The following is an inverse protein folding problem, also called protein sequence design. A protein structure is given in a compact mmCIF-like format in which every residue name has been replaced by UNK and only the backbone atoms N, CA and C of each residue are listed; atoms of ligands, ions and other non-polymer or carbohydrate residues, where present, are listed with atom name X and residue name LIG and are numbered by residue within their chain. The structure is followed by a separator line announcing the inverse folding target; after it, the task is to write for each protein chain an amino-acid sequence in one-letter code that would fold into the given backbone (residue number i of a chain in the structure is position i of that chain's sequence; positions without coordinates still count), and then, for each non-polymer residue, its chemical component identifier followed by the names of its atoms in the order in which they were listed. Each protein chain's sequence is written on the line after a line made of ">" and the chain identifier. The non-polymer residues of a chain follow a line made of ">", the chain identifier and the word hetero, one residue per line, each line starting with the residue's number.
data_IF_573634642580
#
_entry.id   IF_573634642580
#
_cell.length_a   1.000
_cell.length_b   1.000
_cell.length_c   1.000
_cell.angle_alpha   90.00
_cell.angle_beta   90.00
_cell.angle_gamma   90.00
#
_symmetry.space_group_name_H-M   'P 1'
#
loop_
_entity.id
_entity.type
_entity.pdbx_description
1 polymer ?
#
# COMPACT_ATOMS: atom_id res chain seq x y z
N UNK A 1 7.27 5.80 29.49
CA UNK A 1 7.64 7.31 29.12
C UNK A 1 5.85 7.62 28.63
N UNK A 2 5.04 8.49 28.77
CA UNK A 2 3.81 8.32 28.28
C UNK A 2 3.02 8.80 27.24
N UNK A 3 3.15 8.15 25.82
CA UNK A 3 2.95 8.38 24.79
C UNK A 3 1.12 9.21 24.96
N UNK A 4 1.05 10.20 24.65
CA UNK A 4 0.41 10.39 24.25
C UNK A 4 -0.45 10.43 22.69
N UNK A 5 -1.26 9.17 23.18
CA UNK A 5 -1.89 8.84 21.72
C UNK A 5 -3.62 9.41 21.77
N UNK A 6 -3.47 10.19 20.70
CA UNK A 6 -5.26 10.95 20.55
C UNK A 6 -5.62 10.45 19.35
N UNK A 7 -6.83 10.09 19.41
CA UNK A 7 -7.91 9.93 18.38
C UNK A 7 -8.71 10.86 18.13
N UNK A 8 -9.13 11.27 16.79
CA UNK A 8 -9.95 12.39 16.59
C UNK A 8 -10.81 11.63 15.17
N UNK A 9 -12.06 11.63 15.39
CA UNK A 9 -13.02 11.15 14.22
C UNK A 9 -13.44 12.40 13.99
N UNK A 10 -13.44 12.09 12.31
CA UNK A 10 -13.75 13.38 11.60
C UNK A 10 -15.68 13.06 11.04
N UNK A 11 -16.08 13.97 10.71
CA UNK A 11 -17.94 14.09 10.47
C UNK A 11 -18.06 13.04 9.01
N UNK A 12 -17.18 13.06 8.13
CA UNK A 12 -16.90 12.00 7.48
C UNK A 12 -16.64 10.37 7.98
N UNK A 13 -16.24 9.99 9.32
CA UNK A 13 -16.41 9.17 9.69
C UNK A 13 -15.03 8.46 9.84
N UNK A 14 -13.97 9.33 9.24
CA UNK A 14 -12.52 8.77 9.31
C UNK A 14 -11.74 8.92 10.38
N UNK A 15 -10.82 8.09 10.94
CA UNK A 15 -10.38 7.96 12.13
C UNK A 15 -8.97 8.74 11.74
N UNK A 16 -8.35 9.99 12.99
CA UNK A 16 -7.01 10.10 12.94
C UNK A 16 -6.25 10.24 13.95
N UNK A 17 -5.45 8.78 13.98
CA UNK A 17 -4.46 8.93 15.41
C UNK A 17 -3.35 9.61 15.16
N UNK A 18 -2.72 10.26 16.21
CA UNK A 18 -1.74 11.22 16.24
C UNK A 18 -1.17 11.04 16.95
N UNK A 19 0.13 10.29 17.30
CA UNK A 19 0.94 10.88 18.41
C UNK A 19 1.67 11.46 18.27
N UNK A 20 2.66 12.61 18.89
CA UNK A 20 3.40 13.57 19.14
C UNK A 20 4.99 13.16 19.76
N UNK A 21 5.87 13.34 19.42
CA UNK A 21 7.00 13.02 19.94
C UNK A 21 7.94 14.35 19.85
N UNK A 22 8.20 15.05 21.02
CA UNK A 22 8.71 16.76 20.72
C UNK A 22 10.18 16.24 20.22
N UNK A 23 10.81 15.40 20.67
CA UNK A 23 12.33 15.40 20.24
C UNK A 23 12.53 14.85 19.20
N UNK A 24 12.05 14.32 17.84
CA UNK A 24 11.90 14.06 16.75
C UNK A 24 11.74 15.03 15.43
N UNK A 25 12.47 15.09 14.57
CA UNK A 25 12.41 16.44 13.92
C UNK A 25 12.53 15.84 12.04
N UNK A 26 11.47 14.59 12.49
CA UNK A 26 11.06 13.89 11.21
C UNK A 26 9.43 13.52 11.94
N UNK A 27 8.80 13.45 10.35
CA UNK A 27 7.06 12.91 10.76
C UNK A 27 6.97 11.65 9.79
N UNK A 28 6.00 10.40 10.03
CA UNK A 28 5.70 9.64 9.33
C UNK A 28 3.73 9.50 9.11
N UNK A 29 3.55 9.58 7.73
CA UNK A 29 2.06 9.70 7.87
C UNK A 29 1.57 8.77 6.92
N UNK A 30 0.47 8.29 7.12
CA UNK A 30 0.10 7.28 6.40
C UNK A 30 -1.75 7.25 6.28
N UNK A 31 -1.93 6.46 5.44
CA UNK A 31 -3.46 6.00 5.23
C UNK A 31 -3.54 4.27 4.84
N UNK A 32 -4.30 3.86 6.50
CA UNK A 32 -4.16 3.05 6.58
C UNK A 32 -5.78 2.21 5.92
N UNK A 33 -6.41 1.33 5.60
CA UNK A 33 -7.17 1.25 4.51
C UNK A 33 -7.53 0.16 5.15
N UNK A 34 -8.71 -0.20 5.38
CA UNK A 34 -9.16 -1.87 6.47
C UNK A 34 -9.87 -2.48 5.81
N UNK A 35 -8.87 -2.92 4.54
CA UNK A 35 -9.10 -3.90 3.16
C UNK A 35 -7.89 -4.01 2.98
N UNK A 36 -8.18 -5.52 2.73
CA UNK A 36 -6.60 -6.37 2.27
C UNK A 36 -7.27 -7.28 1.44
N UNK A 37 -6.41 -8.55 0.89
CA UNK A 37 -6.90 -9.74 -0.08
C UNK A 37 -7.95 -10.28 0.45
N UNK A 38 -8.51 -11.02 1.93
CA UNK A 38 -9.52 -11.44 2.11
C UNK A 38 -10.70 -10.56 1.89
N UNK A 39 -10.95 -9.01 1.78
CA UNK A 39 -12.16 -8.57 1.52
C UNK A 39 -12.54 -8.76 0.17
N UNK A 40 -11.49 -9.62 -0.84
CA UNK A 40 -11.52 -9.34 -2.52
C UNK A 40 -12.54 -10.15 -2.77
N UNK A 41 -13.76 -10.66 -3.62
CA UNK A 41 -14.07 -11.59 -4.02
C UNK A 41 -12.66 -12.34 -5.38
N UNK A 42 -13.43 -13.67 -5.39
CA UNK A 42 -12.74 -14.67 -5.67
C UNK A 42 -11.84 -14.26 -7.25
N UNK A 43 -13.01 -14.23 -7.84
CA UNK A 43 -12.49 -13.50 -9.37
C UNK A 43 -11.67 -11.89 -9.32
N UNK A 44 -11.75 -11.37 -8.83
CA UNK A 44 -10.85 -10.40 -8.32
C UNK A 44 -9.39 -10.55 -7.34
N UNK A 45 -9.40 -11.71 -7.13
CA UNK A 45 -7.99 -12.29 -6.10
C UNK A 45 -6.58 -11.07 -6.35
N UNK A 46 -5.86 -10.70 -5.09
CA UNK A 46 -4.87 -10.08 -5.70
C UNK A 46 -5.25 -8.08 -6.33
N UNK A 47 -6.35 -7.83 -6.13
CA UNK A 47 -6.98 -6.40 -6.54
C UNK A 47 -6.16 -5.37 -5.67
N UNK A 48 -5.95 -5.67 -4.15
CA UNK A 48 -5.58 -4.59 -3.32
C UNK A 48 -4.00 -4.83 -3.22
N UNK A 49 -3.46 -5.33 -3.97
CA UNK A 49 -1.94 -5.56 -4.12
C UNK A 49 -1.75 -4.81 -5.59
N UNK A 50 -2.41 -5.39 -6.50
CA UNK A 50 -2.42 -4.80 -8.02
C UNK A 50 -2.42 -3.03 -7.83
N UNK A 51 -3.80 -2.35 -6.62
CA UNK A 51 -3.50 -1.23 -6.70
C UNK A 51 -2.67 -0.49 -6.06
N UNK A 52 -2.25 -1.40 -5.06
CA UNK A 52 -0.86 -1.01 -4.27
C UNK A 52 0.30 -0.69 -5.06
N UNK A 53 0.43 -1.06 -6.44
CA UNK A 53 1.64 -0.96 -7.32
C UNK A 53 1.12 0.09 -8.30
N UNK A 54 -0.11 0.50 -8.39
CA UNK A 54 -0.83 1.12 -9.33
C UNK A 54 -0.45 2.21 -8.94
N UNK A 55 -1.49 2.99 -7.30
CA UNK A 55 -0.71 4.05 -6.78
C UNK A 55 0.17 4.78 -6.67
N UNK A 56 1.13 4.44 -7.19
CA UNK A 56 2.68 4.47 -7.46
C UNK A 56 3.23 5.52 -8.83
N UNK A 57 2.11 4.92 -9.87
CA UNK A 57 2.30 5.34 -11.81
C UNK A 57 2.05 6.33 -11.79
N UNK A 58 1.64 7.47 -11.20
CA UNK A 58 1.37 8.64 -11.03
C UNK A 58 -0.27 9.29 -10.98
N UNK A 59 -0.57 10.55 -11.16
CA UNK A 59 -1.78 11.20 -10.93
C UNK A 59 -1.80 11.83 -12.17
N UNK A 60 -3.15 12.65 -12.58
CA UNK A 60 -3.73 13.47 -13.26
C UNK A 60 -2.18 14.76 -13.42
N UNK A 61 -2.16 14.89 -12.34
CA UNK A 61 -0.98 15.90 -12.33
C UNK A 61 0.41 15.91 -12.21
N UNK A 62 1.08 14.47 -11.81
CA UNK A 62 2.54 14.00 -11.91
C UNK A 62 2.72 12.82 -12.28
N UNK A 63 3.56 12.64 -13.18
CA UNK A 63 4.33 11.25 -13.29
C UNK A 63 5.05 10.72 -12.21
N UNK A 64 4.95 9.10 -11.97
CA UNK A 64 5.60 8.31 -10.95
C UNK A 64 6.67 9.41 -10.92
N UNK A 65 7.61 9.72 -11.54
CA UNK A 65 9.27 11.08 -11.40
C UNK A 65 8.90 11.36 -10.59
N UNK A 66 7.92 12.66 -11.04
CA UNK A 66 7.66 13.75 -10.39
C UNK A 66 7.01 13.41 -9.28
N UNK A 67 6.52 11.89 -8.67
CA UNK A 67 6.04 11.76 -7.01
C UNK A 67 7.04 11.52 -6.34
N UNK A 68 8.10 10.81 -6.81
CA UNK A 68 9.34 10.28 -6.30
C UNK A 68 10.20 11.31 -6.03
N UNK A 69 10.60 12.26 -7.32
CA UNK A 69 11.37 13.43 -6.78
C UNK A 69 11.09 13.99 -5.52
N UNK A 70 9.78 14.62 -5.40
CA UNK A 70 9.03 15.63 -4.74
C UNK A 70 9.27 15.31 -3.52
N UNK A 71 9.51 13.47 -3.22
CA UNK A 71 9.35 12.86 -1.96
C UNK A 71 11.00 12.70 -1.58
N UNK A 72 11.83 12.46 -2.70
CA UNK A 72 13.40 12.26 -2.52
C UNK A 72 14.14 12.91 -2.47
N UNK A 73 14.08 13.97 -3.30
CA UNK A 73 14.44 15.34 -2.90
C UNK A 73 14.92 16.15 -1.67
N UNK A 74 13.71 15.99 -0.66
CA UNK A 74 14.19 16.57 0.63
C UNK A 74 14.55 15.23 1.60
N UNK A 75 15.12 14.25 1.15
CA UNK A 75 15.48 13.14 2.23
C UNK A 75 14.23 12.56 2.36
N UNK A 76 12.85 12.40 1.97
CA UNK A 76 11.89 11.85 2.13
C UNK A 76 12.22 10.55 1.76
N UNK A 77 10.85 9.31 2.14
CA UNK A 77 10.55 8.13 1.79
C UNK A 77 9.35 8.02 1.88
N UNK A 78 9.00 7.34 0.71
CA UNK A 78 7.28 6.60 0.98
C UNK A 78 7.47 5.25 0.73
N UNK A 79 6.11 4.31 1.07
CA UNK A 79 5.97 2.89 0.80
C UNK A 79 4.57 2.43 0.96
N UNK A 80 4.38 1.50 0.29
CA UNK A 80 3.28 0.74 0.92
C UNK A 80 3.10 -0.82 0.89
N UNK A 81 2.39 -1.32 1.43
CA UNK A 81 1.95 -2.66 1.91
C UNK A 81 0.49 -3.09 1.80
N UNK A 82 0.18 -4.96 1.22
CA UNK A 82 -1.22 -4.81 1.24
C UNK A 82 -1.20 -6.09 2.01
N UNK A 83 -2.13 -6.53 2.80
CA UNK A 83 -1.72 -8.09 4.11
C UNK A 83 -2.77 -8.17 3.86
N UNK A 84 -3.94 -9.50 4.22
CA UNK A 84 -5.09 -9.87 4.28
C UNK A 84 -5.72 -9.01 4.55
N UNK A 85 -5.70 -8.03 5.81
CA UNK A 85 -6.59 -7.55 6.70
C UNK A 85 -6.74 -5.62 6.32
N UNK A 86 -5.93 -5.53 5.47
CA UNK A 86 -5.53 -3.95 5.47
C UNK A 86 -4.44 -4.25 4.10
N UNK A 87 -4.47 -2.62 3.47
CA UNK A 87 -3.24 -1.80 2.60
C UNK A 87 -3.13 -0.67 3.23
N UNK A 88 -1.74 -0.63 3.26
CA UNK A 88 -1.40 0.63 3.84
C UNK A 88 -0.37 1.80 2.86
N UNK A 89 -0.65 2.80 2.91
CA UNK A 89 0.38 3.66 2.54
C UNK A 89 1.15 5.04 3.26
N UNK A 90 1.96 5.03 2.92
CA UNK A 90 3.10 5.95 4.10
C UNK A 90 3.98 6.81 3.52
N UNK A 91 4.66 8.05 4.10
CA UNK A 91 5.40 8.68 3.60
C UNK A 91 6.24 9.31 4.86
N UNK A 92 7.39 8.96 5.04
CA UNK A 92 8.26 9.61 6.09
C UNK A 92 9.43 10.61 5.87
N UNK A 93 9.12 11.84 6.59
CA UNK A 93 9.88 13.41 5.57
C UNK A 93 10.34 13.86 7.12
N UNK A 94 11.32 14.86 6.47
CA UNK A 94 11.26 16.14 7.69
C UNK A 94 10.40 16.62 8.04
N UNK A 95 9.89 16.66 9.67
CA UNK A 95 8.99 17.29 10.24
C UNK A 95 8.33 18.48 9.07
N UNK A 96 9.47 19.56 8.70
CA UNK A 96 8.80 20.94 8.07
C UNK A 96 8.04 20.63 6.87
N UNK A 97 7.92 19.39 6.39
CA UNK A 97 7.32 19.17 4.94
C UNK A 97 5.75 18.41 5.22
N UNK A 98 5.56 18.49 6.55
CA UNK A 98 4.01 18.15 6.72
C UNK A 98 3.38 18.18 5.76
N UNK A 99 2.98 19.42 4.84
CA UNK A 99 2.23 19.75 3.66
C UNK A 99 2.08 19.07 2.56
N UNK A 100 3.53 18.41 2.14
CA UNK A 100 3.91 17.76 0.94
C UNK A 100 3.72 16.15 1.48
N UNK A 101 3.83 15.98 2.73
CA UNK A 101 3.29 14.74 2.66
C UNK A 101 2.37 14.51 2.62
N UNK A 102 0.54 15.32 3.19
CA UNK A 102 -0.25 15.21 2.75
C UNK A 102 -0.57 15.39 1.17
N UNK A 103 0.09 16.49 0.63
CA UNK A 103 -0.68 16.50 -0.46
C UNK A 103 -0.02 15.73 -1.87
N UNK A 104 1.39 14.68 -1.40
CA UNK A 104 1.21 13.52 -2.41
C UNK A 104 0.76 12.28 -2.18
N UNK A 105 0.30 11.88 -0.50
CA UNK A 105 -0.50 10.75 -0.03
C UNK A 105 -1.84 11.13 -0.75
N UNK A 106 -2.36 12.29 -0.57
CA UNK A 106 -3.77 12.54 -0.77
C UNK A 106 -3.90 12.64 -2.23
N UNK A 107 -3.17 12.99 -3.54
CA UNK A 107 -2.88 12.94 -4.56
C UNK A 107 -2.72 11.16 -5.13
N UNK A 108 -2.62 10.55 -4.36
CA UNK A 108 -1.90 8.55 -5.32
C UNK A 108 -3.09 8.35 -4.79
N UNK A 109 -3.94 8.31 -3.49
CA UNK A 109 -5.19 7.88 -3.36
C UNK A 109 -6.50 8.23 -3.80
N UNK A 110 -6.15 9.65 -4.22
CA UNK A 110 -7.56 10.29 -4.65
C UNK A 110 -7.53 10.01 -5.91
N UNK A 111 -7.06 10.60 -6.56
CA UNK A 111 -6.49 10.77 -8.12
C UNK A 111 -5.17 10.02 -9.02
N UNK A 112 -5.14 8.33 -8.85
CA UNK A 112 -4.36 7.58 -9.52
C UNK A 112 -4.74 7.64 -10.62
N UNK A 113 -4.02 7.74 -11.98
CA UNK A 113 -4.31 7.77 -13.27
C UNK A 113 -4.86 6.45 -13.81
N UNK A 114 -4.50 5.47 -12.88
CA UNK A 114 -4.78 4.45 -13.63
C UNK A 114 -4.62 3.95 -14.78
N UNK A 115 -3.89 4.22 -16.15
CA UNK A 115 -3.25 4.46 -17.17
C UNK A 115 -3.45 2.82 -17.75
N UNK A 116 -3.91 2.67 -19.10
CA UNK A 116 -3.87 1.31 -19.41
C UNK A 116 -2.65 0.32 -19.39
N UNK A 117 -1.61 1.43 -19.83
CA UNK A 117 0.05 0.81 -20.13
C UNK A 117 0.44 0.79 -19.08
N UNK A 118 -0.11 1.49 -18.14
CA UNK A 118 0.95 1.71 -16.53
C UNK A 118 0.30 0.32 -15.93
N UNK A 119 -1.19 -0.17 -16.34
CA UNK A 119 -1.99 -1.33 -15.41
C UNK A 119 -1.15 -2.88 -16.29
N UNK A 120 -1.08 -2.65 -17.60
CA UNK A 120 -0.14 -3.76 -18.28
C UNK A 120 1.26 -4.27 -18.03
N UNK A 121 2.00 -2.93 -17.75
CA UNK A 121 3.12 -3.28 -17.45
C UNK A 121 3.11 -3.61 -16.12
N UNK A 122 2.34 -3.11 -14.93
CA UNK A 122 2.07 -3.60 -13.78
C UNK A 122 2.26 -4.96 -13.47
N UNK A 123 1.27 -6.14 -14.64
CA UNK A 123 0.62 -7.30 -14.85
C UNK A 123 1.84 -7.83 -14.72
N UNK A 124 3.03 -7.51 -15.84
CA UNK A 124 3.87 -8.30 -16.12
C UNK A 124 4.86 -8.15 -14.88
N UNK A 125 4.92 -7.31 -13.76
CA UNK A 125 5.89 -6.88 -12.58
C UNK A 125 5.37 -7.75 -11.94
N UNK A 126 3.89 -7.73 -11.29
CA UNK A 126 3.57 -8.48 -10.39
C UNK A 126 2.93 -10.27 -10.79
N UNK A 127 3.18 -10.83 -12.13
CA UNK A 127 3.40 -12.05 -12.83
C UNK A 127 4.44 -12.57 -12.16
N UNK A 128 5.79 -11.17 -12.72
CA UNK A 128 7.28 -12.21 -12.18
C UNK A 128 7.43 -12.13 -10.51
N UNK A 129 6.53 -11.50 -9.72
CA UNK A 129 6.97 -11.68 -8.55
C UNK A 129 6.43 -12.88 -7.84
N UNK A 130 5.00 -13.26 -8.61
CA UNK A 130 4.69 -14.86 -8.25
C UNK A 130 5.51 -15.82 -8.84
N UNK A 131 6.40 -15.60 -9.56
CA UNK A 131 7.20 -16.58 -10.41
C UNK A 131 8.42 -16.84 -9.35
N UNK A 132 8.89 -15.48 -8.84
CA UNK A 132 10.05 -15.41 -8.00
C UNK A 132 9.80 -15.76 -6.61
N UNK A 133 8.57 -15.94 -6.13
CA UNK A 133 8.08 -16.62 -4.86
C UNK A 133 8.14 -18.08 -5.10
N UNK A 134 7.73 -18.45 -6.35
CA UNK A 134 7.34 -19.99 -6.72
C UNK A 134 8.91 -20.72 -6.57
N UNK A 135 9.64 -20.06 -7.20
CA UNK A 135 10.94 -20.02 -6.75
C UNK A 135 11.91 -19.70 -5.55
N UNK A 136 11.40 -19.81 -4.43
CA UNK A 136 11.71 -19.80 -3.68
C UNK A 136 11.20 -20.43 -2.51
N UNK A 137 11.48 -21.50 -2.21
CA UNK A 137 11.16 -22.26 -1.43
C UNK A 137 10.36 -22.24 0.14
N UNK A 138 11.44 -21.32 0.88
CA UNK A 138 10.92 -20.90 2.78
C UNK A 138 9.50 -19.40 2.04
N UNK A 139 9.30 -18.83 0.98
CA UNK A 139 8.13 -18.36 0.80
C UNK A 139 6.94 -19.24 0.56
N UNK A 140 7.02 -20.22 -0.60
CA UNK A 140 6.25 -20.90 -1.14
C UNK A 140 5.22 -21.55 -0.14
N UNK A 141 6.36 -22.33 1.12
CA UNK A 141 5.70 -23.11 1.85
C UNK A 141 4.59 -22.65 2.96
N UNK A 142 4.89 -20.88 3.32
CA UNK A 142 3.78 -20.22 4.02
C UNK A 142 3.06 -20.15 3.50
N UNK A 143 2.60 -20.03 2.19
CA UNK A 143 1.49 -19.87 1.16
C UNK A 143 0.69 -21.88 0.72
N UNK A 144 1.35 -22.48 0.94
CA UNK A 144 0.95 -23.80 0.94
C UNK A 144 0.46 -23.86 2.09
N UNK A 145 0.76 -23.84 3.18
CA UNK A 145 0.67 -23.95 4.80
C UNK A 145 -0.91 -23.05 5.43
N UNK A 146 -0.94 -21.87 4.76
CA UNK A 146 -1.98 -20.83 4.96
C UNK A 146 -3.46 -21.70 4.01
N UNK A 147 -2.89 -21.51 2.61
CA UNK A 147 -4.27 -22.37 1.85
C UNK A 147 -5.12 -23.81 2.54
N UNK A 148 -3.67 -24.61 2.77
CA UNK A 148 -4.09 -25.72 3.07
C UNK A 148 -5.15 -25.66 4.70
N UNK A 149 -4.54 -24.75 5.57
CA UNK A 149 -5.14 -24.39 7.08
C UNK A 149 -6.78 -23.60 6.90
N UNK A 150 -6.74 -22.95 6.04
CA UNK A 150 -7.88 -22.34 5.62
C UNK A 150 -8.17 -22.39 3.99
N UNK A 151 -8.55 -23.64 3.27
CA UNK A 151 -9.04 -24.25 1.98
C UNK A 151 -10.15 -23.40 1.39
N UNK A 152 -11.28 -22.70 2.51
CA UNK A 152 -12.66 -22.39 1.87
C UNK A 152 -12.51 -20.83 2.35
N UNK A 153 -11.01 -20.44 2.92
CA UNK A 153 -11.58 -18.77 3.94
C UNK A 153 -10.45 -18.00 3.04
N UNK A 154 -11.28 -16.67 3.13
CA UNK A 154 -10.29 -15.76 2.00
C UNK A 154 -8.88 -15.69 2.61
N UNK A 155 -8.73 -15.61 3.75
CA UNK A 155 -7.41 -15.75 4.45
C UNK A 155 -6.12 -16.64 3.86
N UNK A 156 -6.99 -17.84 3.65
CA UNK A 156 -6.09 -18.85 2.85
C UNK A 156 -5.31 -18.71 1.12
N UNK A 157 -6.01 -17.23 1.01
CA UNK A 157 -5.64 -16.55 -0.20
C UNK A 157 -4.21 -15.78 -0.49
N UNK A 158 -3.65 -16.03 -1.33
CA UNK A 158 -2.69 -14.90 -1.47
C UNK A 158 -2.88 -13.64 -1.66
N UNK A 159 -2.18 -12.95 -1.14
CA UNK A 159 -2.03 -11.46 -1.10
C UNK A 159 -1.87 -10.97 -2.24
N UNK A 160 -0.60 -11.72 -3.40
CA UNK A 160 -0.47 -11.11 -4.73
C UNK A 160 -1.90 -11.95 -5.63
N UNK A 161 -2.32 -12.70 -5.39
CA UNK A 161 -3.91 -13.23 -6.02
C UNK A 161 -2.66 -14.24 -7.05
N UNK A 162 -3.45 -14.96 -7.99
CA UNK A 162 -2.95 -15.82 -8.75
C UNK A 162 -2.54 -15.22 -10.31
N UNK A 163 -2.33 -15.96 -11.41
CA UNK A 163 -2.13 -15.60 -12.78
C UNK A 163 -3.19 -15.62 -13.79
N UNK A 164 -3.98 -16.15 -13.30
CA UNK A 164 -5.36 -15.76 -13.95
C UNK A 164 -6.17 -15.06 -13.39
N UNK A 165 -6.22 -14.31 -12.27
CA UNK A 165 -6.47 -12.74 -11.71
C UNK A 165 -6.22 -11.72 -12.44
N UNK A 166 -4.67 -12.16 -11.98
CA UNK A 166 -3.81 -11.50 -12.59
C UNK A 166 -3.99 -11.29 -14.04
#
# INVERSE_FOLDING_TARGET
>A
MSHDVALTCLDSGARVITERLPHLRSIAVGYWVGTGSRDEPDELAGASHFLEHLLFKGTDGRTAADIADAVESIGGDMNAFTTHEFTTYYVRLPDRALALAFEILSDIMWSPALRPDDVESERQVILEEIAMRDDTPEDLVHDLFSSAMFPDHPIGREVVGSRETI
#
